data_IF_707401063636
#
_entry.id   IF_707401063636
#
_cell.length_a   1.000
_cell.length_b   1.000
_cell.length_c   1.000
_cell.angle_alpha   90.00
_cell.angle_beta   90.00
_cell.angle_gamma   90.00
#
_symmetry.space_group_name_H-M   'P 1'
#
loop_
_entity.id
_entity.type
_entity.pdbx_description
1 polymer ?
#
# COMPACT_ATOMS: atom_id res chain seq x y z
N UNK A 1 -26.64 -4.52 21.01
CA UNK A 1 -24.85 -4.69 20.88
C UNK A 1 -24.71 -4.04 19.42
N UNK A 2 -24.85 -2.68 18.56
CA UNK A 2 -24.36 -2.65 17.40
C UNK A 2 -22.56 -3.34 17.11
N UNK A 3 -22.45 -3.81 16.54
CA UNK A 3 -21.05 -4.22 16.26
C UNK A 3 -20.82 -3.17 14.95
N UNK A 4 -20.27 -1.94 15.51
CA UNK A 4 -19.90 -1.66 14.07
C UNK A 4 -19.19 -2.37 13.77
N UNK A 5 -19.23 -2.58 12.26
CA UNK A 5 -18.21 -3.55 11.32
C UNK A 5 -16.93 -2.25 10.78
N UNK A 6 -16.13 -2.53 11.72
CA UNK A 6 -14.61 -1.56 10.92
C UNK A 6 -14.80 -1.46 9.86
N UNK A 7 -14.72 0.06 9.06
CA UNK A 7 -14.88 -0.13 7.29
C UNK A 7 -13.77 -1.02 7.09
N UNK A 8 -13.89 -1.48 6.28
CA UNK A 8 -13.49 -2.70 5.50
C UNK A 8 -12.63 -1.75 4.10
N UNK A 9 -11.42 -1.29 5.01
CA UNK A 9 -10.69 -0.26 4.12
C UNK A 9 -10.11 -0.99 3.16
N UNK A 10 -10.23 -0.96 1.70
CA UNK A 10 -10.01 -1.30 0.70
C UNK A 10 -8.62 -1.03 0.17
N UNK A 11 -7.78 -2.30 0.53
CA UNK A 11 -6.04 -2.25 -0.08
C UNK A 11 -6.12 -2.15 -1.99
N UNK A 12 -5.05 -0.60 -1.88
CA UNK A 12 -5.33 -0.53 -3.17
C UNK A 12 -3.06 -0.92 -3.56
N UNK A 13 -3.13 -1.90 -4.03
CA UNK A 13 -1.60 -2.63 -4.52
C UNK A 13 -1.01 -2.05 -5.73
N UNK A 14 -1.82 -1.37 -7.04
CA UNK A 14 -1.51 -1.01 -8.15
C UNK A 14 -1.06 0.45 -7.63
N UNK A 15 0.12 0.79 -8.61
CA UNK A 15 0.53 2.55 -8.25
C UNK A 15 -0.41 3.70 -9.24
N UNK A 16 -1.02 3.05 -10.10
CA UNK A 16 -2.09 4.34 -10.85
C UNK A 16 -3.29 3.97 -10.10
N UNK A 17 -4.23 2.71 -9.62
CA UNK A 17 -5.18 2.87 -8.74
C UNK A 17 -4.87 3.49 -7.22
N UNK A 18 -3.62 3.27 -7.10
CA UNK A 18 -3.43 4.19 -5.24
C UNK A 18 -3.11 5.92 -6.24
N UNK A 19 -2.70 6.25 -7.29
CA UNK A 19 -2.65 7.56 -7.72
C UNK A 19 -3.84 8.09 -7.86
N UNK A 20 -5.04 7.55 -8.51
CA UNK A 20 -6.09 7.87 -9.34
C UNK A 20 -6.48 8.37 -7.67
N UNK A 21 -6.57 7.30 -6.86
CA UNK A 21 -7.35 7.50 -5.31
C UNK A 21 -6.77 8.54 -4.60
N UNK A 22 -5.50 9.05 -4.82
CA UNK A 22 -4.38 10.38 -4.21
C UNK A 22 -5.26 11.48 -4.53
N UNK A 23 -5.72 11.30 -5.72
CA UNK A 23 -6.09 12.53 -6.50
C UNK A 23 -7.49 12.78 -6.21
N UNK A 24 -7.98 11.80 -6.71
CA UNK A 24 -9.63 11.81 -6.64
C UNK A 24 -10.16 11.74 -5.10
N UNK A 25 -9.54 11.74 -4.63
CA UNK A 25 -9.90 11.14 -3.04
C UNK A 25 -9.53 10.78 -1.66
N UNK A 26 -8.29 11.97 -1.85
CA UNK A 26 -7.34 12.00 -0.90
C UNK A 26 -7.74 11.75 0.73
N UNK A 27 -9.21 12.43 1.30
CA UNK A 27 -9.81 12.09 2.22
C UNK A 27 -10.30 10.95 2.95
N UNK A 28 -10.46 10.33 2.27
CA UNK A 28 -10.79 8.75 1.77
C UNK A 28 -9.76 7.72 2.44
N UNK A 29 -8.47 8.28 2.20
CA UNK A 29 -6.86 7.92 2.34
C UNK A 29 -6.93 7.51 3.96
N UNK A 30 -6.26 6.89 4.70
CA UNK A 30 -6.21 6.17 5.66
C UNK A 30 -4.41 6.23 5.74
N UNK A 31 -3.70 5.33 4.98
CA UNK A 31 -2.36 5.61 5.26
C UNK A 31 -1.93 4.80 3.63
N UNK A 32 -0.73 5.18 3.84
CA UNK A 32 0.03 4.34 2.58
C UNK A 32 1.28 3.69 3.26
N UNK A 33 1.25 2.43 3.01
CA UNK A 33 2.31 1.88 3.68
C UNK A 33 3.15 1.51 2.18
N UNK A 34 4.87 1.45 2.54
CA UNK A 34 5.76 0.85 2.04
C UNK A 34 6.57 -0.11 2.28
N UNK A 35 6.53 -1.24 1.63
CA UNK A 35 7.28 -2.31 2.09
C UNK A 35 9.12 -2.72 1.71
N UNK A 36 9.39 -1.71 0.92
CA UNK A 36 10.67 -1.26 0.45
C UNK A 36 10.78 0.35 -0.07
N UNK A 37 11.97 0.84 -0.19
CA UNK A 37 12.10 2.29 -0.30
C UNK A 37 11.80 2.95 -1.35
N UNK A 38 10.98 4.10 -1.50
CA UNK A 38 10.06 4.05 -2.80
C UNK A 38 11.11 5.04 -3.45
N UNK A 39 11.00 3.87 -5.04
CA UNK A 39 11.90 4.28 -6.47
C UNK A 39 10.91 4.82 -7.65
N UNK A 40 11.16 5.54 -8.24
CA UNK A 40 10.84 5.99 -9.79
C UNK A 40 8.97 6.79 -9.50
N UNK A 41 8.06 6.14 -9.92
CA UNK A 41 6.79 6.04 -9.63
C UNK A 41 6.13 6.50 -8.24
N UNK A 42 7.02 5.54 -7.50
CA UNK A 42 6.39 5.02 -5.80
C UNK A 42 7.12 6.09 -5.24
N UNK A 43 8.16 7.12 -5.62
CA UNK A 43 8.43 7.97 -4.97
C UNK A 43 7.84 9.39 -5.13
N UNK A 44 7.44 9.52 -6.35
CA UNK A 44 5.95 10.51 -6.62
C UNK A 44 5.19 10.01 -5.77
N UNK A 45 4.43 8.90 -5.78
CA UNK A 45 3.30 8.62 -5.17
C UNK A 45 3.32 8.98 -3.55
N UNK A 46 4.94 8.48 -3.05
CA UNK A 46 5.14 9.09 -1.80
C UNK A 46 5.02 10.38 -1.21
N UNK A 47 5.82 11.18 -2.30
CA UNK A 47 5.50 12.68 -1.56
C UNK A 47 4.19 13.07 -2.11
N UNK A 48 3.65 12.86 -3.44
CA UNK A 48 1.82 13.07 -3.20
C UNK A 48 0.99 13.09 -2.07
N UNK A 49 1.69 11.71 -1.35
CA UNK A 49 0.87 11.56 -0.26
C UNK A 49 1.46 12.33 0.89
N UNK A 50 2.46 12.58 1.27
CA UNK A 50 2.85 13.35 2.50
C UNK A 50 2.71 15.10 2.02
N UNK A 51 2.74 16.03 1.00
CA UNK A 51 1.98 17.05 0.55
C UNK A 51 0.18 17.31 0.83
N UNK A 52 -0.36 15.73 0.66
CA UNK A 52 -1.92 15.62 1.21
C UNK A 52 -1.75 15.47 2.77
N UNK A 53 -1.11 15.08 3.47
CA UNK A 53 -0.82 15.13 4.72
C UNK A 53 -1.18 13.94 5.38
N UNK A 54 -1.12 12.77 4.45
CA UNK A 54 -1.42 11.36 4.37
C UNK A 54 -0.47 10.61 4.99
N UNK A 55 -0.50 9.96 6.16
CA UNK A 55 0.34 9.20 6.58
C UNK A 55 1.03 7.89 5.96
N UNK A 56 2.38 8.38 5.82
CA UNK A 56 3.34 7.52 5.12
C UNK A 56 4.13 6.48 5.87
N UNK A 57 3.87 5.43 5.98
CA UNK A 57 4.49 4.47 6.73
C UNK A 57 5.34 3.51 6.02
N UNK A 58 6.72 3.34 6.70
CA UNK A 58 7.60 1.89 6.09
C UNK A 58 7.31 0.82 6.90
N UNK A 59 6.77 -0.34 6.21
CA UNK A 59 6.41 -1.50 6.61
C UNK A 59 7.85 -1.96 7.07
N UNK A 60 8.17 -2.26 8.32
CA UNK A 60 9.26 -3.30 8.58
C UNK A 60 9.45 -4.80 7.52
N UNK A 61 10.41 -4.55 6.43
CA UNK A 61 10.56 -5.99 5.68
C UNK A 61 9.94 -6.97 6.88
N UNK A 62 9.14 -8.28 6.46
CA UNK A 62 8.53 -9.41 6.76
C UNK A 62 10.30 -9.87 7.11
N UNK A 63 10.57 -10.28 8.32
CA UNK A 63 12.12 -10.94 9.19
C UNK A 63 11.72 -12.12 8.13
N UNK A 64 12.91 -12.12 6.81
CA UNK A 64 12.95 -13.18 6.07
C UNK A 64 13.14 -14.80 7.00
N UNK A 65 12.02 -15.08 7.18
CA UNK A 65 12.20 -16.76 7.61
C UNK A 65 12.92 -17.05 6.45
N UNK A 66 14.10 -18.14 6.16
CA UNK A 66 14.82 -18.56 5.40
C UNK A 66 14.03 -19.32 4.45
N UNK A 67 13.94 -19.47 3.11
CA UNK A 67 13.18 -19.91 2.47
C UNK A 67 13.79 -21.56 2.36
N UNK A 68 13.35 -22.25 2.94
CA UNK A 68 13.21 -23.27 2.51
C UNK A 68 12.95 -23.98 0.62
N UNK A 69 13.90 -23.85 0.49
CA UNK A 69 13.59 -24.34 -1.01
C UNK A 69 12.50 -24.90 -1.44
N UNK A 70 11.99 -24.47 -2.50
CA UNK A 70 11.26 -25.25 -3.08
C UNK A 70 10.94 -24.52 -4.33
N UNK A 71 11.52 -25.48 -5.80
CA UNK A 71 11.94 -24.89 -6.70
C UNK A 71 10.19 -24.86 -7.51
N UNK A 72 9.77 -23.94 -8.04
CA UNK A 72 8.16 -23.83 -8.54
C UNK A 72 8.65 -22.42 -9.36
N UNK A 73 9.00 -22.01 -10.72
CA UNK A 73 8.93 -21.23 -11.70
C UNK A 73 7.81 -20.44 -11.69
N UNK A 74 7.82 -19.10 -11.61
CA UNK A 74 6.03 -18.60 -12.55
C UNK A 74 5.47 -17.68 -11.45
N UNK A 75 5.73 -16.09 -11.55
CA UNK A 75 5.34 -15.32 -10.80
C UNK A 75 5.91 -14.85 -9.55
N UNK A 76 7.40 -14.13 -9.70
CA UNK A 76 7.98 -13.38 -8.63
C UNK A 76 6.64 -12.41 -8.79
N UNK A 77 5.37 -12.54 -7.72
CA UNK A 77 4.59 -12.21 -7.10
C UNK A 77 4.81 -11.14 -6.69
N UNK A 78 4.20 -10.03 -7.47
CA UNK A 78 4.93 -7.98 -7.61
C UNK A 78 4.49 -8.15 -5.73
N UNK A 79 5.58 -8.39 -5.24
CA UNK A 79 5.62 -7.90 -3.94
C UNK A 79 5.44 -6.18 -3.90
N UNK A 80 4.06 -5.17 -4.02
CA UNK A 80 3.80 -4.47 -4.53
C UNK A 80 4.33 -3.47 -3.36
N UNK A 81 5.36 -2.79 -3.72
CA UNK A 81 5.74 -1.91 -3.39
C UNK A 81 5.40 -0.89 -2.41
N UNK A 82 4.50 -0.88 -2.35
CA UNK A 82 3.69 -0.07 -1.65
C UNK A 82 2.37 -0.67 -1.42
N UNK A 83 1.44 -0.63 -0.17
CA UNK A 83 -0.14 -0.68 -0.04
C UNK A 83 -0.92 0.55 0.52
N UNK A 84 -1.65 1.12 -0.30
CA UNK A 84 -2.66 2.00 0.33
C UNK A 84 -3.73 1.74 0.86
N UNK A 85 -4.64 2.26 2.12
CA UNK A 85 -5.35 1.83 2.87
C UNK A 85 -6.46 2.94 2.62
N UNK A 86 -7.83 2.76 1.95
CA UNK A 86 -8.85 3.63 1.54
C UNK A 86 -9.95 3.31 1.99
N UNK A 87 -10.85 4.02 2.08
CA UNK A 87 -12.04 3.75 2.71
C UNK A 87 -13.34 3.22 1.65
N UNK A 88 -13.65 2.19 1.38
CA UNK A 88 -14.85 1.67 0.33
C UNK A 88 -16.11 3.05 0.48
N UNK A 89 -16.98 2.94 -0.66
CA UNK A 89 -17.34 3.96 -0.69
C UNK A 89 -19.09 3.27 -0.69
#
# INVERSE_FOLDING_TARGET
MSLNPLPEFLELKNPHSIWEALVRRPRDFKELRFHTEPHGIWRKIAEAAREKKIPVRDLPAPKQKHPAQSKGAGKQERTGHAVALVRPR
#
